data_IF_808498625973
#
_entry.id   IF_808498625973
#
_cell.length_a   1.000
_cell.length_b   1.000
_cell.length_c   1.000
_cell.angle_alpha   90.00
_cell.angle_beta   90.00
_cell.angle_gamma   90.00
#
_symmetry.space_group_name_H-M   'P 1'
#
loop_
_entity.id
_entity.type
_entity.pdbx_description
1 polymer ?
#
# COMPACT_ATOMS: atom_id res chain seq x y z
N UNK A 1 8.36 15.27 34.74
CA UNK A 1 9.39 14.16 34.39
C UNK A 1 9.20 12.16 34.87
N UNK A 2 8.75 12.16 35.15
CA UNK A 2 7.93 10.48 35.77
C UNK A 2 7.23 10.32 34.74
N UNK A 3 5.91 10.70 34.79
CA UNK A 3 4.73 11.10 33.36
C UNK A 3 5.29 10.60 32.30
N UNK A 4 6.25 11.87 32.06
CA UNK A 4 6.47 11.61 30.58
C UNK A 4 7.40 10.49 30.11
N UNK A 5 8.18 9.86 31.17
CA UNK A 5 9.43 8.76 30.82
C UNK A 5 7.91 7.60 31.07
N UNK A 6 6.93 7.23 31.40
CA UNK A 6 5.58 6.51 31.70
C UNK A 6 5.18 6.70 30.52
N UNK A 7 4.80 8.08 30.17
CA UNK A 7 3.67 7.84 29.13
C UNK A 7 4.39 7.35 27.35
N UNK A 8 6.18 7.89 27.19
CA UNK A 8 7.06 7.01 26.06
C UNK A 8 6.99 5.66 26.32
N UNK A 9 7.26 5.42 27.50
CA UNK A 9 7.16 3.87 27.64
C UNK A 9 5.93 3.16 27.26
N UNK A 10 4.87 3.24 27.74
CA UNK A 10 3.25 3.18 26.92
C UNK A 10 3.54 3.37 25.48
N UNK A 11 3.82 4.77 25.07
CA UNK A 11 3.80 4.78 23.69
C UNK A 11 4.49 3.87 22.65
N UNK A 12 5.53 3.44 23.36
CA UNK A 12 6.40 2.33 22.69
C UNK A 12 6.26 0.94 22.66
N UNK A 13 5.48 0.83 23.03
CA UNK A 13 5.00 -0.92 23.39
C UNK A 13 4.09 -1.00 22.21
N UNK A 14 4.09 -2.72 21.64
CA UNK A 14 3.81 -2.72 20.62
C UNK A 14 2.19 -3.15 20.79
N UNK A 15 0.99 -2.58 19.66
CA UNK A 15 -0.15 -2.73 19.68
C UNK A 15 -0.75 -4.23 19.02
N UNK A 16 -1.82 -4.47 19.62
CA UNK A 16 -2.43 -5.36 19.26
C UNK A 16 -3.46 -5.23 18.13
N UNK A 17 -4.33 -6.09 17.10
CA UNK A 17 -4.62 -5.72 15.98
C UNK A 17 -5.54 -4.73 16.24
N UNK A 18 -6.54 -4.69 16.55
CA UNK A 18 -7.50 -3.58 17.16
C UNK A 18 -6.74 -1.84 16.86
N UNK A 19 -6.11 -2.33 17.96
CA UNK A 19 -5.28 -0.83 18.56
C UNK A 19 -4.46 -0.15 17.07
N UNK A 20 -3.83 -1.60 16.10
CA UNK A 20 -3.22 -0.84 15.39
C UNK A 20 -4.52 -0.39 13.99
N UNK A 21 -5.22 -1.37 13.87
CA UNK A 21 -6.20 -0.88 12.63
C UNK A 21 -6.60 0.60 12.91
N UNK A 22 -6.94 0.89 14.29
CA UNK A 22 -7.61 2.68 14.74
C UNK A 22 -6.31 3.32 14.35
N UNK A 23 -5.42 3.02 14.59
CA UNK A 23 -4.19 4.15 14.37
C UNK A 23 -3.99 3.73 12.73
N UNK A 24 -3.99 2.54 12.12
CA UNK A 24 -4.08 2.97 10.48
C UNK A 24 -5.39 3.96 9.95
N UNK A 25 -6.23 3.56 10.78
CA UNK A 25 -7.45 4.63 10.09
C UNK A 25 -7.30 5.62 10.76
N UNK A 26 -6.62 6.09 11.25
CA UNK A 26 -6.63 7.39 12.17
C UNK A 26 -5.69 8.32 11.54
N UNK A 27 -4.73 7.40 10.96
CA UNK A 27 -3.61 8.08 10.15
C UNK A 27 -4.19 8.38 8.40
N UNK A 28 -4.59 7.38 7.96
CA UNK A 28 -5.32 7.78 6.89
C UNK A 28 -6.67 8.97 6.64
N UNK A 29 -7.45 8.98 8.18
CA UNK A 29 -8.11 10.25 8.10
C UNK A 29 -7.08 11.48 8.20
N UNK A 30 -5.80 11.02 8.27
CA UNK A 30 -5.09 12.36 8.39
C UNK A 30 -4.69 12.80 7.05
N UNK A 31 -5.11 11.96 5.82
CA UNK A 31 -4.85 12.75 4.52
C UNK A 31 -5.01 14.27 4.40
N UNK A 32 -3.79 15.23 3.60
CA UNK A 32 -4.60 16.31 3.26
C UNK A 32 -3.99 16.40 1.36
N UNK A 33 -5.25 16.67 1.35
CA UNK A 33 -5.23 17.19 -0.13
C UNK A 33 -4.92 18.42 -0.61
N UNK A 34 -4.07 19.05 -1.42
CA UNK A 34 -3.85 20.17 -2.03
C UNK A 34 -5.06 20.52 -3.42
N UNK A 35 -5.70 21.64 -2.42
CA UNK A 35 -6.88 21.96 -3.89
C UNK A 35 -6.49 22.93 -4.51
N UNK A 36 -5.67 23.85 -4.27
CA UNK A 36 -5.43 25.06 -5.08
C UNK A 36 -4.44 24.20 -6.26
N UNK A 37 -5.63 24.07 -7.62
CA UNK A 37 -4.51 23.63 -8.57
C UNK A 37 -3.63 24.23 -8.81
N UNK A 38 -2.75 25.68 -8.73
CA UNK A 38 -1.97 26.23 -9.38
C UNK A 38 -0.74 25.28 -8.56
N UNK A 39 -0.99 25.00 -7.68
CA UNK A 39 0.10 23.89 -6.50
C UNK A 39 -0.20 22.68 -7.10
N UNK A 40 -0.92 21.80 -7.80
CA UNK A 40 -0.65 20.71 -8.11
C UNK A 40 -0.16 20.21 -9.37
N UNK A 41 0.26 19.21 -9.56
CA UNK A 41 0.43 18.60 -11.45
C UNK A 41 0.07 18.87 -11.83
N UNK A 42 0.17 19.72 -13.26
CA UNK A 42 -0.49 20.41 -14.19
C UNK A 42 -0.15 18.97 -15.46
N UNK A 43 -0.81 18.37 -15.46
CA UNK A 43 -0.77 17.22 -16.38
C UNK A 43 -2.33 16.59 -16.83
N UNK A 44 -1.95 16.46 -18.24
CA UNK A 44 -3.14 15.70 -19.17
C UNK A 44 -3.27 14.43 -18.49
N UNK A 45 -4.66 14.07 -18.34
CA UNK A 45 -5.23 12.59 -17.68
C UNK A 45 -4.15 11.15 -18.92
N UNK A 46 -3.79 10.55 -18.74
CA UNK A 46 -3.43 9.35 -19.79
C UNK A 46 -4.60 9.06 -20.07
N UNK A 47 -5.12 9.36 -21.68
CA UNK A 47 -5.90 8.29 -22.07
C UNK A 47 -5.47 6.84 -22.04
N UNK A 48 -5.87 5.78 -21.37
CA UNK A 48 -5.72 4.60 -21.28
C UNK A 48 -5.88 3.78 -22.29
N UNK A 49 -5.90 4.56 -24.05
CA UNK A 49 -6.30 3.42 -25.00
C UNK A 49 -5.57 1.92 -24.99
N UNK A 50 -6.51 0.89 -25.18
CA UNK A 50 -6.64 -0.57 -25.06
C UNK A 50 -6.32 -0.98 -23.62
N UNK A 51 -6.43 -0.34 -22.21
CA UNK A 51 -6.73 -0.70 -21.53
C UNK A 51 -8.38 -1.14 -20.61
N UNK A 52 -8.65 -1.84 -19.71
CA UNK A 52 -9.84 -2.12 -19.19
C UNK A 52 -9.66 -1.32 -18.18
N UNK A 53 -10.42 -0.54 -18.04
CA UNK A 53 -10.98 0.47 -16.76
C UNK A 53 -12.36 0.19 -16.32
N UNK A 54 -12.59 0.52 -14.73
CA UNK A 54 -13.49 0.74 -14.62
C UNK A 54 -14.77 1.55 -15.42
N UNK A 55 -16.34 1.57 -15.69
CA UNK A 55 -16.86 2.33 -16.94
C UNK A 55 -17.49 2.91 -15.72
N UNK A 56 -18.50 2.26 -14.25
CA UNK A 56 -19.38 2.57 -12.88
C UNK A 56 -18.57 2.41 -11.80
N UNK A 57 -18.54 3.32 -11.19
CA UNK A 57 -18.62 2.89 -9.44
C UNK A 57 -20.27 2.53 -9.02
N UNK A 58 -20.42 1.66 -8.52
CA UNK A 58 -21.06 0.77 -7.75
C UNK A 58 -20.96 0.89 -6.26
N UNK A 59 -22.56 0.80 -5.61
CA UNK A 59 -22.02 0.38 -3.93
C UNK A 59 -22.01 -0.92 -3.55
N UNK A 60 -21.30 -1.37 -2.77
CA UNK A 60 -20.67 -2.64 -2.30
C UNK A 60 -21.88 -3.38 -1.58
N UNK A 61 -22.79 -3.75 -1.74
CA UNK A 61 -24.37 -3.69 -0.63
C UNK A 61 -23.74 -4.93 0.27
N UNK A 62 -22.89 -5.87 -0.04
CA UNK A 62 -22.79 -6.64 1.00
C UNK A 62 -21.77 -6.35 1.84
N UNK A 63 -20.75 -5.21 1.59
CA UNK A 63 -19.73 -4.95 2.49
C UNK A 63 -19.98 -5.42 4.00
N UNK A 64 -21.01 -4.96 4.75
CA UNK A 64 -20.93 -5.19 5.89
C UNK A 64 -21.01 -6.63 6.66
N UNK A 65 -21.68 -7.13 5.74
CA UNK A 65 -21.61 -8.86 6.35
C UNK A 65 -20.75 -9.69 5.82
N UNK A 66 -19.84 -8.83 4.52
CA UNK A 66 -18.34 -9.84 4.31
C UNK A 66 -17.65 -9.23 5.15
N UNK A 67 -17.75 -8.04 6.10
CA UNK A 67 -16.45 -7.68 7.01
C UNK A 67 -17.07 -8.96 8.05
N UNK A 68 -18.22 -8.48 8.33
CA UNK A 68 -18.37 -9.47 9.36
C UNK A 68 -17.77 -11.18 9.63
N UNK A 69 -17.84 -11.39 8.72
CA UNK A 69 -17.80 -12.73 7.98
C UNK A 69 -16.11 -12.84 8.12
N UNK A 70 -15.65 -11.46 8.07
CA UNK A 70 -13.95 -11.98 8.25
C UNK A 70 -13.31 -12.10 9.89
N UNK A 71 -13.88 -11.00 10.22
CA UNK A 71 -13.82 -10.55 11.86
C UNK A 71 -14.10 -12.18 12.44
N UNK A 72 -15.09 -12.96 12.36
CA UNK A 72 -15.24 -14.32 12.89
C UNK A 72 -14.35 -15.22 12.06
N UNK A 73 -14.13 -15.28 11.02
CA UNK A 73 -12.84 -16.46 10.90
C UNK A 73 -11.17 -15.92 11.28
N UNK A 74 -11.20 -14.16 11.60
CA UNK A 74 -9.80 -13.90 12.60
C UNK A 74 -9.69 -13.96 13.95
N UNK A 75 -11.16 -14.30 14.61
CA UNK A 75 -11.29 -14.49 15.95
C UNK A 75 -11.05 -16.35 15.99
N UNK A 76 -10.67 -16.89 15.32
CA UNK A 76 -10.40 -18.22 15.14
C UNK A 76 -8.69 -18.84 15.77
N UNK A 77 -8.19 -17.22 16.00
CA UNK A 77 -6.89 -17.35 16.57
C UNK A 77 -6.82 -16.41 17.41
N UNK A 78 -6.03 -16.51 18.45
CA UNK A 78 -5.07 -15.59 19.47
C UNK A 78 -3.90 -14.96 18.71
N UNK A 79 -3.20 -14.70 17.59
CA UNK A 79 -2.55 -14.59 17.29
C UNK A 79 -2.81 -12.95 17.36
N UNK A 80 -3.37 -12.53 17.15
CA UNK A 80 -4.12 -10.67 16.70
C UNK A 80 -4.59 -10.45 18.10
N UNK A 81 -4.98 -11.04 18.79
CA UNK A 81 -4.76 -10.92 20.42
C UNK A 81 -3.32 -10.23 20.93
N UNK A 82 -1.97 -11.01 20.34
CA UNK A 82 -0.70 -10.72 20.68
C UNK A 82 -0.38 -9.24 20.71
N UNK A 83 0.11 -8.30 21.18
CA UNK A 83 0.84 -7.27 20.85
C UNK A 83 1.66 -7.76 20.01
N UNK A 84 2.11 -7.51 18.56
CA UNK A 84 2.67 -7.82 17.59
C UNK A 84 2.89 -6.54 16.61
N UNK A 85 2.03 -5.54 16.55
CA UNK A 85 2.26 -4.64 15.75
C UNK A 85 3.02 -3.21 15.71
N UNK A 86 3.38 -2.00 15.25
CA UNK A 86 3.89 -1.09 15.59
C UNK A 86 3.18 -0.47 16.18
N UNK A 87 4.44 0.21 16.95
CA UNK A 87 3.68 0.95 18.41
C UNK A 87 2.96 2.98 17.99
N UNK A 88 2.28 3.09 19.07
CA UNK A 88 2.01 4.69 18.94
C UNK A 88 3.45 5.29 18.67
N UNK A 89 4.30 5.39 19.10
CA UNK A 89 5.69 6.29 18.88
C UNK A 89 6.45 5.95 17.45
N UNK A 90 6.16 4.53 16.71
CA UNK A 90 6.19 4.48 15.39
C UNK A 90 5.49 4.89 14.79
N UNK A 91 3.90 4.65 14.78
CA UNK A 91 2.96 5.11 14.08
C UNK A 91 3.24 7.02 13.94
N UNK A 92 3.22 7.27 14.83
CA UNK A 92 3.73 9.14 14.73
C UNK A 92 4.51 9.30 14.15
N UNK A 93 5.84 8.67 14.34
CA UNK A 93 7.10 9.00 13.34
C UNK A 93 6.23 8.86 11.62
N UNK A 94 5.78 7.40 11.13
CA UNK A 94 5.34 7.60 9.95
C UNK A 94 4.53 8.61 9.43
N UNK A 95 3.44 8.94 10.75
CA UNK A 95 2.48 10.29 10.30
C UNK A 95 3.38 11.79 10.32
N UNK A 96 4.21 12.32 10.57
CA UNK A 96 5.24 13.41 10.89
C UNK A 96 6.33 13.43 9.32
N UNK A 97 6.34 12.57 9.07
CA UNK A 97 6.76 11.87 7.19
C UNK A 97 5.93 12.63 6.23
N UNK A 98 4.14 12.65 6.32
CA UNK A 98 3.43 12.44 5.46
C UNK A 98 3.47 13.69 5.25
N UNK A 99 3.11 13.97 3.56
CA UNK A 99 2.85 15.70 3.12
C UNK A 99 2.04 15.69 2.72
N UNK A 100 1.10 16.95 2.35
CA UNK A 100 -0.13 17.24 1.27
C UNK A 100 0.07 16.25 -0.33
N UNK A 101 -0.98 15.96 -0.65
CA UNK A 101 -1.12 15.40 -1.90
C UNK A 101 -1.06 16.50 -2.40
N UNK A 102 -0.14 16.69 -3.33
CA UNK A 102 -0.30 17.35 -4.65
C UNK A 102 -0.02 17.13 -6.10
N UNK A 103 0.61 15.34 -6.00
CA UNK A 103 0.89 14.81 -7.50
C UNK A 103 0.87 13.52 -7.45
N UNK A 104 0.42 13.18 -8.65
CA UNK A 104 0.46 11.75 -8.37
C UNK A 104 1.33 10.87 -7.87
N UNK A 105 2.67 11.05 -7.62
CA UNK A 105 3.58 10.50 -6.99
C UNK A 105 3.57 10.67 -5.09
N UNK A 106 2.97 11.63 -5.27
CA UNK A 106 2.89 12.14 -3.56
C UNK A 106 1.59 11.44 -2.89
N UNK A 107 0.43 11.08 -3.78
CA UNK A 107 -0.40 10.08 -3.70
C UNK A 107 -0.25 8.58 -3.42
N UNK A 108 0.49 8.01 -4.18
CA UNK A 108 1.92 6.72 -4.10
C UNK A 108 1.99 6.76 -2.78
N UNK A 109 3.34 7.71 -2.70
CA UNK A 109 4.11 7.86 -1.37
C UNK A 109 3.06 8.04 -0.26
N UNK A 110 1.83 8.33 -0.89
CA UNK A 110 1.35 7.94 0.83
C UNK A 110 0.03 6.47 1.04
N UNK A 111 -0.20 6.45 0.02
CA UNK A 111 -0.50 4.91 -0.42
C UNK A 111 0.16 3.43 0.31
N UNK A 112 1.57 3.95 -0.17
CA UNK A 112 2.40 3.29 0.62
C UNK A 112 2.63 3.06 2.18
N UNK A 113 2.79 4.31 2.08
CA UNK A 113 3.11 4.74 3.78
C UNK A 113 1.91 4.18 5.13
N UNK A 114 0.70 4.73 4.07
CA UNK A 114 -0.47 4.75 5.09
C UNK A 114 -0.88 2.91 4.84
N UNK A 115 -1.16 2.29 3.61
CA UNK A 115 -1.87 1.45 3.40
C UNK A 115 -1.36 0.12 2.81
N UNK A 116 -0.56 0.17 1.83
CA UNK A 116 0.24 -1.20 1.41
C UNK A 116 1.07 -1.75 2.71
N UNK A 117 2.44 -0.89 3.60
CA UNK A 117 2.88 -0.93 4.50
C UNK A 117 2.09 -2.11 6.02
N UNK A 118 0.90 -1.07 5.88
CA UNK A 118 0.23 -2.00 7.05
C UNK A 118 -0.29 -3.53 6.70
N UNK A 119 -0.80 -3.35 5.37
CA UNK A 119 -1.84 -4.57 4.67
C UNK A 119 -0.66 -5.62 4.60
N UNK A 120 0.29 -4.92 4.32
CA UNK A 120 1.70 -6.47 3.81
C UNK A 120 2.13 -6.98 5.13
N UNK A 121 2.20 -6.35 6.61
CA UNK A 121 2.30 -5.95 7.80
C UNK A 121 0.98 -7.06 8.20
N UNK A 122 -0.15 -7.26 8.03
CA UNK A 122 -1.20 -8.01 8.46
C UNK A 122 -1.20 -9.09 7.90
N UNK A 123 -1.20 -9.13 6.58
CA UNK A 123 -0.43 -10.08 5.74
C UNK A 123 0.39 -11.48 6.13
N UNK A 124 1.35 -11.05 6.51
CA UNK A 124 2.50 -11.48 6.78
C UNK A 124 2.29 -11.87 8.08
N UNK A 125 1.82 -11.09 8.94
CA UNK A 125 1.59 -11.87 10.35
C UNK A 125 0.35 -12.99 10.09
N UNK A 126 -0.90 -12.63 9.57
CA UNK A 126 -1.99 -13.77 8.91
C UNK A 126 -1.37 -14.84 8.60
N UNK A 127 -0.02 -14.78 8.01
CA UNK A 127 0.30 -16.17 7.23
C UNK A 127 1.05 -17.25 7.92
N UNK A 128 1.79 -16.46 9.08
CA UNK A 128 2.21 -17.72 10.52
C UNK A 128 1.48 -18.00 10.73
N UNK A 129 -0.08 -18.09 11.27
CA UNK A 129 -0.23 -19.17 11.30
C UNK A 129 -1.50 -19.89 10.43
N UNK A 130 -0.83 -21.23 10.57
CA UNK A 130 -1.60 -22.12 9.60
C UNK A 130 -3.35 -22.20 9.68
N UNK A 131 -3.97 -22.10 10.63
CA UNK A 131 -5.60 -21.93 11.59
C UNK A 131 -5.78 -20.57 10.27
N UNK A 132 -5.15 -19.77 10.38
CA UNK A 132 -5.80 -18.25 9.41
C UNK A 132 -5.42 -18.10 8.45
N UNK A 133 -3.91 -19.15 8.17
CA UNK A 133 -4.09 -18.86 6.77
C UNK A 133 -4.67 -20.05 6.05
N UNK A 134 -5.24 -21.00 5.86
CA UNK A 134 -6.41 -22.10 5.65
C UNK A 134 -7.98 -21.43 5.56
N UNK A 135 -7.96 -20.48 6.86
CA UNK A 135 -9.52 -20.09 7.01
C UNK A 135 -9.89 -18.88 5.69
N UNK A 136 -8.76 -18.11 6.20
CA UNK A 136 -8.68 -16.77 4.81
C UNK A 136 -8.33 -17.17 3.18
N UNK A 137 -7.27 -18.27 3.27
CA UNK A 137 -7.18 -18.44 2.12
C UNK A 137 -6.31 -17.75 1.74
N UNK A 138 -5.49 -17.64 2.19
CA UNK A 138 -3.69 -16.90 2.40
C UNK A 138 -2.81 -18.20 1.51
N UNK A 139 -2.24 -18.01 0.29
CA UNK A 139 -1.27 -18.94 -0.38
C UNK A 139 0.08 -17.88 -0.07
N UNK A 140 0.30 -17.31 0.48
CA UNK A 140 1.55 -16.56 0.27
C UNK A 140 1.49 -15.12 1.31
N UNK A 141 2.87 -14.54 1.44
CA UNK A 141 2.78 -12.93 1.51
C UNK A 141 2.39 -12.33 0.19
N UNK A 142 2.23 -10.45 0.77
CA UNK A 142 2.12 -9.49 -0.28
C UNK A 142 3.11 -9.18 -0.85
N UNK A 143 3.54 -8.42 -1.94
CA UNK A 143 4.39 -7.48 -2.26
C UNK A 143 3.99 -6.53 -2.81
N UNK A 144 4.19 -5.20 -2.67
CA UNK A 144 3.53 -4.15 -3.61
C UNK A 144 4.71 -3.37 -4.20
N UNK A 145 4.58 -3.57 -5.64
CA UNK A 145 5.50 -2.84 -6.81
C UNK A 145 4.75 -1.85 -7.20
N UNK A 146 5.67 -0.31 -7.43
CA UNK A 146 5.54 0.10 -8.49
C UNK A 146 6.20 0.00 -9.80
N UNK A 147 5.29 -0.51 -10.74
CA UNK A 147 6.01 -0.20 -11.87
C UNK A 147 5.65 1.54 -12.58
N UNK A 148 6.92 2.57 -12.46
CA UNK A 148 7.08 3.40 -12.98
C UNK A 148 7.27 3.24 -14.65
N UNK A 149 6.08 3.20 -15.13
CA UNK A 149 6.50 3.64 -16.82
C UNK A 149 7.50 4.09 -17.16
N UNK A 150 8.76 3.98 -16.65
CA UNK A 150 9.56 4.73 -17.62
C UNK A 150 9.88 3.11 -18.46
N UNK A 151 9.32 3.35 -19.97
CA UNK A 151 9.33 2.58 -21.10
C UNK A 151 11.05 2.27 -20.78
N UNK A 152 11.29 1.00 -20.88
CA UNK A 152 12.67 0.16 -21.25
C UNK A 152 13.43 1.06 -22.49
N UNK A 153 14.06 1.62 -22.10
CA UNK A 153 14.74 2.15 -23.14
C UNK A 153 15.80 1.30 -23.57
N UNK A 154 15.90 -0.31 -23.28
CA UNK A 154 16.61 -1.55 -23.96
C UNK A 154 16.05 -2.29 -25.17
N UNK A 155 14.52 -1.72 -25.56
CA UNK A 155 14.65 -2.34 -26.43
C UNK A 155 14.50 -1.32 -27.67
N UNK A 156 15.45 -0.54 -27.69
CA UNK A 156 15.90 0.20 -29.39
C UNK A 156 17.38 0.17 -29.93
N UNK A 157 17.65 -1.15 -29.64
CA UNK A 157 19.14 -1.32 -30.15
C UNK A 157 19.60 -2.72 -30.05
N UNK A 158 18.31 -4.03 -30.78
CA UNK A 158 18.59 -4.71 -30.96
C UNK A 158 18.05 -5.45 -32.28
N UNK A 159 18.09 -4.50 -33.31
CA UNK A 159 17.68 -5.02 -34.95
C UNK A 159 19.49 -5.60 -34.95
N UNK A 160 19.42 -6.89 -35.31
CA UNK A 160 20.65 -7.46 -36.14
C UNK A 160 20.65 -6.86 -37.84
N UNK A 161 21.98 -6.26 -37.71
CA UNK A 161 22.18 -6.00 -38.86
C UNK A 161 23.16 -6.75 -39.55
N UNK A 162 21.81 -8.08 -40.06
CA UNK A 162 22.16 -8.95 -41.12
C UNK A 162 21.01 -8.86 -42.08
N UNK A 163 21.85 -7.75 -43.14
CA UNK A 163 21.30 -7.59 -44.47
C UNK A 163 22.20 -6.30 -45.11
N UNK A 164 23.65 -5.87 -45.06
CA UNK A 164 24.38 -5.01 -45.96
C UNK A 164 25.01 -6.01 -47.32
N UNK A 165 24.14 -5.91 -48.03
CA UNK A 165 24.89 -6.76 -48.84
C UNK A 165 25.94 -5.92 -49.80
N UNK A 166 27.37 -6.01 -49.50
CA UNK A 166 28.19 -5.17 -50.27
C UNK A 166 28.39 -5.13 -51.60
N UNK A 167 27.61 -4.81 -52.80
CA UNK A 167 27.94 -4.90 -54.39
C UNK A 167 28.91 -4.47 -54.41
N UNK A 168 29.78 -5.17 -54.67
CA UNK A 168 31.47 -4.88 -55.24
C UNK A 168 31.39 -5.06 -56.64
N UNK A 169 31.44 -3.31 -57.32
CA UNK A 169 31.53 -3.04 -58.52
C UNK A 169 32.93 -3.46 -59.27
N UNK A 170 32.97 -4.15 -59.85
CA UNK A 170 33.90 -4.53 -60.93
C UNK A 170 34.80 -3.15 -62.04
#
# INVERSE_FOLDING_TARGET
>A
RRQVAEALTTASRPQNLQQYLETCHSLHLAVQVVTDRSLTTQGETTNPTGRIFPRRIIPWDDFAMRQEEIWNDLSISELFCEPAYPSNHQMEYVRSLLKPISSEVGLRDFERDVVENAVQKLVDRANTDPLLRSSLGIQGTVTFESHTNLGTTDDLISEPMEHMSLDQDD
#
